data_IF_742124025433
#
_entry.id   IF_742124025433
#
_cell.length_a   1.000
_cell.length_b   1.000
_cell.length_c   1.000
_cell.angle_alpha   90.00
_cell.angle_beta   90.00
_cell.angle_gamma   90.00
#
_symmetry.space_group_name_H-M   'P 1'
#
loop_
_entity.id
_entity.type
_entity.pdbx_description
1 polymer ?
#
# COMPACT_ATOMS: atom_id res chain seq x y z
N UNK A 1 -2.36 -19.52 16.98
CA UNK A 1 -3.38 -17.93 17.49
C UNK A 1 -2.40 -17.14 18.45
N UNK A 2 -1.96 -17.21 19.25
CA UNK A 2 -1.05 -16.82 20.14
C UNK A 2 0.38 -15.48 19.85
N UNK A 3 0.88 -16.17 18.47
CA UNK A 3 1.53 -15.64 17.75
C UNK A 3 1.29 -14.42 16.81
N UNK A 4 0.13 -14.30 16.11
CA UNK A 4 -0.74 -13.26 15.52
C UNK A 4 -0.69 -12.12 15.56
N UNK A 5 -1.63 -11.74 16.90
CA UNK A 5 -1.11 -10.46 17.18
C UNK A 5 0.22 -9.54 17.15
N UNK A 6 1.12 -10.34 18.40
CA UNK A 6 2.30 -10.17 18.23
C UNK A 6 3.29 -9.56 16.92
N UNK A 7 2.81 -10.93 15.73
CA UNK A 7 3.43 -10.88 14.32
C UNK A 7 3.10 -9.52 13.68
N UNK A 8 1.85 -9.04 14.13
CA UNK A 8 0.95 -7.93 12.74
C UNK A 8 1.66 -6.56 13.71
N UNK A 9 1.70 -6.48 14.67
CA UNK A 9 2.29 -5.66 15.22
C UNK A 9 3.70 -4.96 15.33
N UNK A 10 4.33 -5.89 14.84
CA UNK A 10 5.58 -6.62 14.07
C UNK A 10 5.99 -5.98 12.93
N UNK A 11 4.91 -6.31 12.26
CA UNK A 11 5.05 -5.92 10.70
C UNK A 11 4.80 -4.57 10.44
N UNK A 12 3.77 -4.18 11.87
CA UNK A 12 2.35 -2.68 11.29
C UNK A 12 3.86 -1.77 11.79
N UNK A 13 4.67 -1.94 12.73
CA UNK A 13 5.55 -1.19 13.36
C UNK A 13 6.80 -1.16 12.10
N UNK A 14 7.47 -2.04 11.64
CA UNK A 14 8.29 -1.96 10.41
C UNK A 14 7.40 -0.89 9.12
N UNK A 15 6.24 -1.42 8.82
CA UNK A 15 5.57 -0.64 7.60
C UNK A 15 5.52 0.87 8.30
N UNK A 16 5.79 1.12 9.52
CA UNK A 16 5.36 2.71 9.86
C UNK A 16 6.46 3.64 9.53
N UNK A 17 7.86 2.53 9.66
CA UNK A 17 9.45 3.04 8.50
C UNK A 17 9.51 3.51 7.49
N UNK A 18 8.27 3.82 6.91
CA UNK A 18 8.01 3.79 5.58
C UNK A 18 7.95 5.57 5.38
N UNK A 19 9.42 5.56 4.21
CA UNK A 19 10.31 6.91 4.02
C UNK A 19 9.49 8.09 3.30
N UNK A 20 8.40 7.64 2.37
CA UNK A 20 7.72 8.22 1.66
C UNK A 20 6.77 9.20 2.54
N UNK A 21 5.63 7.99 3.41
CA UNK A 21 4.94 8.68 4.80
C UNK A 21 5.54 9.76 5.31
N UNK A 22 7.07 9.11 6.12
CA UNK A 22 8.05 10.01 6.73
C UNK A 22 7.95 11.45 5.99
N UNK A 23 8.44 11.51 5.21
CA UNK A 23 9.00 12.70 4.14
C UNK A 23 7.72 13.58 3.91
N UNK A 24 6.38 13.24 4.00
CA UNK A 24 5.37 13.58 3.42
C UNK A 24 4.96 14.32 4.89
N UNK A 25 4.69 13.57 5.71
CA UNK A 25 4.54 14.06 7.02
C UNK A 25 5.61 15.12 7.77
N UNK A 26 6.02 14.99 7.82
CA UNK A 26 7.34 16.16 7.90
C UNK A 26 7.08 17.06 7.32
N UNK A 27 6.72 17.09 6.01
CA UNK A 27 6.35 18.14 5.27
C UNK A 27 4.95 18.85 6.06
N UNK A 28 4.09 17.89 5.24
CA UNK A 28 3.00 18.70 6.38
C UNK A 28 3.24 19.31 7.79
N UNK A 29 3.85 18.62 8.95
CA UNK A 29 3.87 19.64 9.46
C UNK A 29 4.51 20.90 9.40
N UNK A 30 4.96 21.43 8.25
CA UNK A 30 5.59 22.83 7.92
C UNK A 30 4.79 23.85 7.53
N UNK A 31 3.57 23.10 7.12
CA UNK A 31 2.35 23.83 6.54
C UNK A 31 1.39 24.75 7.88
N UNK A 32 0.70 25.13 7.39
CA UNK A 32 -0.39 26.10 7.63
C UNK A 32 -1.49 25.03 8.11
N UNK A 33 -1.92 25.48 9.99
CA UNK A 33 -2.95 24.31 10.78
C UNK A 33 -1.98 22.24 10.33
N UNK A 34 -0.84 22.58 10.64
CA UNK A 34 -0.21 20.91 10.67
C UNK A 34 -1.16 19.31 11.47
N UNK A 35 -1.68 20.01 12.51
CA UNK A 35 -2.28 18.54 13.06
C UNK A 35 -3.04 17.99 12.10
N UNK A 36 -4.56 19.02 12.08
CA UNK A 36 -5.24 18.24 11.49
C UNK A 36 -5.18 17.78 10.00
N UNK A 37 -4.13 18.61 9.24
CA UNK A 37 -3.56 18.03 7.99
C UNK A 37 -2.80 16.94 7.75
N UNK A 38 -1.92 16.45 9.08
CA UNK A 38 -1.15 15.12 9.37
C UNK A 38 -2.29 14.65 9.97
N UNK A 39 -3.16 14.56 10.57
CA UNK A 39 -4.54 13.70 11.03
C UNK A 39 -5.23 13.42 9.28
N UNK A 40 -5.29 14.00 8.57
CA UNK A 40 -6.24 13.92 7.73
C UNK A 40 -5.29 12.94 6.72
N UNK A 41 -3.74 13.20 6.84
CA UNK A 41 -3.23 12.15 5.68
C UNK A 41 -2.82 11.08 6.32
N UNK A 42 -2.59 10.73 8.06
CA UNK A 42 -2.99 9.45 8.44
C UNK A 42 -3.67 8.76 8.56
N UNK A 43 -5.45 9.40 8.48
CA UNK A 43 -6.35 8.72 7.87
C UNK A 43 -6.68 8.89 6.07
N UNK A 44 -6.19 9.11 5.61
CA UNK A 44 -5.84 8.66 4.29
C UNK A 44 -5.13 7.17 4.09
N UNK A 45 -3.64 7.24 4.48
CA UNK A 45 -2.92 6.15 4.63
C UNK A 45 -4.20 4.93 5.29
N UNK A 46 -4.27 5.26 6.25
CA UNK A 46 -5.64 3.73 7.09
C UNK A 46 -6.51 3.70 6.17
N UNK A 47 -6.94 4.23 5.70
CA UNK A 47 -8.35 4.03 4.57
C UNK A 47 -7.64 3.15 3.54
N UNK A 48 -6.62 3.27 2.80
CA UNK A 48 -5.81 2.71 2.08
C UNK A 48 -5.66 1.74 2.01
N UNK A 49 -5.07 0.88 3.27
CA UNK A 49 -4.39 -0.36 3.28
C UNK A 49 -5.79 -0.86 4.07
N UNK A 50 -6.84 -0.25 4.68
CA UNK A 50 -7.81 -0.96 4.67
C UNK A 50 -8.46 -1.83 4.23
N UNK A 51 -9.09 -0.69 3.50
CA UNK A 51 -9.66 -0.92 1.80
C UNK A 51 -9.08 -1.73 1.22
N UNK A 52 -7.92 -1.79 0.60
CA UNK A 52 -7.26 -2.76 0.09
C UNK A 52 -6.91 -4.09 0.74
N UNK A 53 -6.73 -4.48 1.90
CA UNK A 53 -6.78 -5.41 2.65
C UNK A 53 -8.22 -6.37 2.80
N UNK A 54 -9.03 -5.06 2.62
CA UNK A 54 -10.21 -6.11 2.45
C UNK A 54 -10.46 -6.50 1.29
N UNK A 55 -10.32 -5.93 0.20
CA UNK A 55 -10.27 -6.21 -1.07
C UNK A 55 -9.42 -6.85 -1.52
N UNK A 56 -8.18 -7.29 -0.70
CA UNK A 56 -7.19 -8.56 -0.45
C UNK A 56 -7.95 -9.76 -0.68
N UNK A 57 -7.97 -9.88 0.87
CA UNK A 57 -8.59 -11.14 1.20
C UNK A 57 -10.11 -11.37 1.14
N UNK A 58 -11.03 -10.59 0.74
CA UNK A 58 -12.14 -11.04 0.16
C UNK A 58 -12.20 -11.39 -1.31
N UNK A 59 -11.58 -10.42 -1.85
CA UNK A 59 -11.57 -10.44 -3.88
C UNK A 59 -10.51 -11.58 -4.33
N UNK A 60 -9.20 -11.33 -3.59
CA UNK A 60 -8.59 -12.43 -4.20
C UNK A 60 -8.89 -13.49 -4.58
N UNK A 61 -9.63 -14.56 -3.79
CA UNK A 61 -10.33 -15.75 -4.01
C UNK A 61 -11.52 -15.65 -5.35
N UNK A 62 -12.04 -14.83 -5.33
CA UNK A 62 -13.29 -14.63 -6.53
C UNK A 62 -12.70 -13.93 -7.45
N UNK A 63 -11.48 -13.25 -7.76
CA UNK A 63 -10.92 -12.59 -8.48
C UNK A 63 -10.22 -13.91 -9.52
N UNK A 64 -9.58 -14.72 -8.80
CA UNK A 64 -8.35 -15.74 -9.60
C UNK A 64 -9.85 -16.36 -9.75
N UNK A 65 -10.58 -16.90 -9.42
CA UNK A 65 -11.61 -17.65 -9.81
C UNK A 65 -12.79 -17.20 -11.23
N UNK A 66 -12.67 -16.18 -10.91
CA UNK A 66 -13.86 -15.17 -12.16
C UNK A 66 -13.14 -14.73 -12.90
N UNK A 67 -11.61 -14.27 -13.22
CA UNK A 67 -10.55 -14.14 -14.26
C UNK A 67 -9.78 -15.04 -14.59
N UNK A 68 -9.27 -16.03 -14.02
CA UNK A 68 -8.27 -16.33 -14.01
C UNK A 68 -9.03 -18.37 -14.61
N UNK A 69 -9.86 -18.64 -13.62
CA UNK A 69 -10.57 -20.11 -14.05
C UNK A 69 -12.00 -20.03 -15.48
N UNK A 70 -12.56 -18.77 -15.57
CA UNK A 70 -13.24 -18.69 -17.12
C UNK A 70 -12.75 -18.04 -17.53
N UNK A 71 -11.59 -17.78 -17.99
CA UNK A 71 -10.98 -17.42 -19.54
C UNK A 71 -9.89 -18.19 -19.89
N UNK A 72 -10.17 -19.76 -19.28
CA UNK A 72 -9.41 -21.20 -19.63
C UNK A 72 -7.67 -20.18 -19.71
N UNK A 73 -7.57 -19.13 -19.35
CA UNK A 73 -5.89 -18.72 -19.05
C UNK A 73 -4.76 -19.49 -18.04
N UNK A 74 -4.57 -20.64 -18.67
CA UNK A 74 -3.98 -21.60 -17.89
C UNK A 74 -2.50 -20.69 -18.15
N UNK A 75 -1.83 -20.03 -17.17
CA UNK A 75 -0.43 -19.84 -17.32
C UNK A 75 0.18 -20.95 -16.43
N UNK A 76 0.76 -21.46 -17.74
CA UNK A 76 1.94 -22.26 -17.02
C UNK A 76 2.90 -21.51 -15.88
N UNK A 77 3.57 -22.42 -14.72
CA UNK A 77 4.28 -21.79 -13.85
C UNK A 77 5.43 -21.08 -14.20
N UNK A 78 6.19 -21.88 -15.20
CA UNK A 78 7.02 -21.77 -15.68
C UNK A 78 7.20 -20.33 -16.80
N UNK A 79 5.97 -19.66 -17.19
CA UNK A 79 5.27 -18.99 -17.91
C UNK A 79 5.32 -17.36 -17.07
N UNK A 80 4.81 -17.48 -15.99
CA UNK A 80 4.33 -16.67 -14.64
C UNK A 80 6.11 -16.12 -14.42
N UNK A 81 7.01 -17.42 -14.22
CA UNK A 81 8.33 -16.54 -13.69
C UNK A 81 9.18 -15.86 -14.82
N UNK A 82 8.96 -16.57 -16.21
CA UNK A 82 9.55 -15.85 -16.99
C UNK A 82 9.30 -14.34 -17.22
N UNK A 83 7.60 -14.25 -17.11
CA UNK A 83 7.36 -12.83 -17.65
C UNK A 83 7.55 -11.91 -16.33
N UNK A 84 7.91 -12.31 -14.82
CA UNK A 84 8.22 -11.80 -13.44
C UNK A 84 9.88 -11.57 -14.11
N UNK A 85 10.61 -12.59 -14.81
CA UNK A 85 11.98 -12.10 -14.93
C UNK A 85 12.05 -10.84 -16.09
N UNK A 86 11.14 -10.94 -16.62
CA UNK A 86 11.23 -9.65 -17.97
C UNK A 86 11.10 -8.77 -17.40
N UNK A 87 10.12 -8.75 -16.96
CA UNK A 87 9.33 -7.42 -16.02
C UNK A 87 10.28 -6.62 -14.96
N UNK A 88 11.18 -7.64 -14.18
CA UNK A 88 12.14 -7.01 -13.34
C UNK A 88 13.46 -6.55 -13.93
N UNK A 89 13.71 -7.03 -15.05
CA UNK A 89 14.46 -6.66 -16.19
C UNK A 89 14.24 -5.05 -16.88
N UNK A 90 12.89 -5.26 -17.15
CA UNK A 90 12.44 -3.76 -17.42
C UNK A 90 12.50 -3.05 -16.52
N UNK A 91 11.80 -3.13 -15.76
CA UNK A 91 11.90 -1.97 -14.33
C UNK A 91 13.74 -1.53 -13.99
N UNK A 92 14.42 -2.57 -13.71
CA UNK A 92 15.96 -2.19 -14.08
C UNK A 92 16.40 -1.28 -14.62
N UNK A 93 16.52 -1.72 -15.69
CA UNK A 93 16.96 -0.97 -17.45
C UNK A 93 15.94 0.45 -17.05
N UNK A 94 14.69 0.52 -16.97
CA UNK A 94 13.97 1.87 -16.81
C UNK A 94 14.62 2.83 -15.52
N UNK A 95 14.82 2.12 -14.29
CA UNK A 95 15.41 2.70 -12.88
C UNK A 95 16.62 3.33 -13.70
N UNK A 96 17.71 2.57 -14.38
CA UNK A 96 18.89 2.99 -14.25
C UNK A 96 18.91 3.75 -15.56
N UNK A 97 18.01 3.92 -16.80
CA UNK A 97 18.21 4.73 -17.74
C UNK A 97 17.04 6.11 -17.12
N UNK A 98 15.83 6.55 -16.26
CA UNK A 98 15.19 7.16 -15.89
C UNK A 98 16.47 8.52 -15.40
N UNK A 99 16.87 9.55 -16.33
CA UNK A 99 17.54 10.29 -15.41
C UNK A 99 16.54 11.42 -15.47
N UNK A 100 16.13 11.43 -13.98
CA UNK A 100 15.07 12.40 -13.09
C UNK A 100 15.93 13.84 -13.12
N UNK A 101 15.11 14.75 -14.08
CA UNK A 101 15.58 16.09 -13.90
C UNK A 101 15.92 16.71 -12.54
N UNK A 102 17.17 16.91 -12.11
CA UNK A 102 17.40 17.67 -10.80
C UNK A 102 17.16 19.20 -10.78
N UNK A 103 16.33 19.74 -12.00
CA UNK A 103 15.09 20.98 -11.60
C UNK A 103 14.50 20.95 -10.67
N UNK A 104 14.93 21.39 -9.59
CA UNK A 104 13.57 22.11 -9.20
C UNK A 104 13.22 23.66 -9.18
N UNK A 105 12.27 23.14 -9.80
CA UNK A 105 11.39 24.06 -10.28
C UNK A 105 10.93 24.64 -9.21
N UNK A 106 10.78 26.35 -9.37
CA UNK A 106 10.35 26.92 -8.08
C UNK A 106 9.33 25.91 -7.57
N UNK A 107 9.15 25.20 -6.04
CA UNK A 107 7.98 24.83 -5.62
C UNK A 107 6.90 25.85 -5.65
N UNK A 108 5.84 25.77 -6.44
CA UNK A 108 4.58 27.15 -6.80
C UNK A 108 4.11 26.61 -5.50
N UNK A 109 4.01 27.77 -4.56
CA UNK A 109 3.31 27.74 -3.44
C UNK A 109 2.00 26.69 -3.49
N UNK A 110 2.10 25.65 -2.24
CA UNK A 110 1.24 24.84 -3.06
C UNK A 110 -0.33 24.95 -2.95
N UNK A 111 -0.95 25.01 -3.71
CA UNK A 111 -2.58 25.64 -3.78
C UNK A 111 -3.37 25.14 -2.81
N UNK A 112 -4.02 25.57 -1.83
CA UNK A 112 -4.09 25.90 -0.37
C UNK A 112 -4.83 24.51 0.05
N UNK A 113 -3.55 23.59 0.65
CA UNK A 113 -4.08 22.29 1.05
C UNK A 113 -5.02 22.40 2.05
N UNK A 114 -6.33 21.61 1.39
CA UNK A 114 -7.39 21.28 2.46
C UNK A 114 -7.37 20.27 3.24
N UNK A 115 -8.37 19.79 4.23
CA UNK A 115 -7.50 18.42 5.06
C UNK A 115 -7.97 17.54 3.57
N UNK A 116 -9.59 18.00 2.53
CA UNK A 116 -9.97 16.58 1.99
C UNK A 116 -8.54 16.29 1.06
N UNK A 117 -7.68 17.50 0.38
CA UNK A 117 -6.83 16.97 -0.37
C UNK A 117 -5.78 16.24 0.02
N UNK A 118 -5.41 16.79 1.53
CA UNK A 118 -4.25 16.03 2.44
C UNK A 118 -4.52 14.54 2.88
N UNK A 119 -5.88 14.09 2.77
CA UNK A 119 -6.58 12.87 2.79
C UNK A 119 -6.27 12.08 1.52
N UNK A 120 -6.50 12.73 0.55
CA UNK A 120 -6.34 11.90 -0.78
C UNK A 120 -5.32 11.69 -1.30
N UNK A 121 -4.33 12.79 -0.77
CA UNK A 121 -2.98 12.57 -0.86
C UNK A 121 -2.01 11.16 0.03
N UNK A 122 -2.53 11.31 0.81
CA UNK A 122 -2.12 10.08 1.90
C UNK A 122 -2.81 8.87 0.89
N UNK A 123 -4.31 8.68 0.62
CA UNK A 123 -4.61 7.74 0.10
C UNK A 123 -3.78 7.30 -1.55
N UNK A 124 -3.32 8.18 -1.89
CA UNK A 124 -2.81 7.90 -3.53
C UNK A 124 -1.47 7.14 -3.43
N UNK A 125 -0.48 8.16 -2.30
CA UNK A 125 0.77 7.36 -2.42
C UNK A 125 0.59 5.90 -1.14
N UNK A 126 -0.17 5.60 -0.56
CA UNK A 126 -0.10 4.61 -0.27
C UNK A 126 -0.37 3.28 -1.26
N UNK A 127 -1.75 3.92 -2.06
CA UNK A 127 -2.02 3.42 -3.33
C UNK A 127 -0.98 2.58 -4.44
N UNK A 128 -0.51 3.88 -4.62
CA UNK A 128 0.76 3.64 -5.39
C UNK A 128 2.25 2.72 -5.21
N UNK A 129 2.07 3.10 -3.78
CA UNK A 129 3.42 1.98 -2.93
C UNK A 129 2.93 0.27 -2.55
N UNK A 130 1.62 0.34 -2.78
CA UNK A 130 0.68 -0.79 -2.55
C UNK A 130 1.65 -2.18 -3.41
N UNK A 131 2.18 -1.82 -4.35
CA UNK A 131 2.71 -3.03 -4.84
C UNK A 131 3.79 -4.04 -4.69
N UNK A 132 4.16 -2.57 -3.89
CA UNK A 132 5.89 -2.56 -3.17
C UNK A 132 5.97 -2.66 -1.24
N UNK A 133 4.85 -3.28 -1.13
CA UNK A 133 4.33 -2.76 0.49
C UNK A 133 4.57 -4.44 0.72
N UNK A 134 5.95 -5.14 0.38
CA UNK A 134 5.89 -6.52 0.78
C UNK A 134 5.54 -6.81 2.61
N UNK A 135 6.08 -5.76 3.79
CA UNK A 135 4.97 -5.88 4.85
C UNK A 135 3.39 -6.27 4.78
N UNK A 136 2.89 -5.53 4.29
CA UNK A 136 1.61 -5.24 4.32
C UNK A 136 1.03 -6.76 3.42
N UNK A 137 1.64 -7.49 2.18
CA UNK A 137 1.08 -8.47 2.10
C UNK A 137 1.72 -9.59 2.77
N UNK A 138 2.72 -9.65 3.36
CA UNK A 138 2.95 -10.69 4.52
C UNK A 138 1.92 -10.59 5.75
N UNK A 139 1.35 -9.82 6.13
CA UNK A 139 0.49 -9.68 6.84
C UNK A 139 -1.33 -9.98 6.83
N UNK A 140 -1.31 -9.18 5.11
CA UNK A 140 -2.82 -10.47 4.34
C UNK A 140 -2.84 -11.81 5.05
N UNK A 141 -1.60 -12.18 4.21
CA UNK A 141 -1.14 -13.93 3.84
C UNK A 141 -1.62 -14.51 5.77
N UNK A 142 -0.91 -14.20 6.77
CA UNK A 142 -1.30 -14.42 7.77
C UNK A 142 -2.56 -14.45 8.22
N UNK A 143 -3.77 -12.97 7.70
CA UNK A 143 -4.51 -12.94 8.31
C UNK A 143 -5.83 -13.99 7.30
N UNK A 144 -5.13 -14.30 6.31
CA UNK A 144 -6.24 -15.46 5.36
C UNK A 144 -5.79 -16.62 5.83
N UNK A 145 -4.71 -16.95 6.27
CA UNK A 145 -3.89 -18.25 7.02
C UNK A 145 -4.90 -18.17 8.40
N UNK A 146 -5.13 -17.58 8.56
CA UNK A 146 -5.97 -17.64 10.12
C UNK A 146 -7.62 -17.88 10.18
N UNK A 147 -8.04 -18.11 8.98
CA UNK A 147 -9.51 -18.34 8.32
C UNK A 147 -10.38 -17.79 9.31
N UNK A 148 -10.41 -16.34 9.87
CA UNK A 148 -11.43 -15.60 10.42
C UNK A 148 -12.25 -15.59 10.06
N UNK A 149 -13.50 -15.04 10.85
CA UNK A 149 -14.66 -14.32 10.25
C UNK A 149 -15.22 -13.13 9.88
N UNK A 150 -15.31 -12.61 9.17
CA UNK A 150 -15.42 -11.34 8.71
C UNK A 150 -14.93 -10.20 9.63
N UNK A 151 -16.30 -10.47 10.57
CA UNK A 151 -15.36 -9.03 11.74
C UNK A 151 -14.43 -9.00 12.14
N UNK A 152 -13.96 -10.28 12.71
CA UNK A 152 -12.29 -10.19 13.48
C UNK A 152 -11.61 -10.33 12.17
N UNK A 153 -11.75 -10.38 10.65
CA UNK A 153 -11.07 -10.30 9.62
C UNK A 153 -10.94 -8.21 9.39
N UNK A 154 -12.24 -7.68 9.61
CA UNK A 154 -12.11 -6.17 9.78
C UNK A 154 -11.71 -5.16 10.63
N UNK A 155 -11.88 -6.03 11.93
CA UNK A 155 -11.17 -5.65 13.06
C UNK A 155 -9.80 -5.78 12.90
N UNK A 156 -9.25 -6.71 12.50
CA UNK A 156 -7.61 -7.29 12.61
C UNK A 156 -7.28 -6.20 11.39
N UNK A 157 -7.38 -5.98 10.43
CA UNK A 157 -7.32 -5.20 9.20
C UNK A 157 -7.43 -3.97 9.56
N UNK A 158 -7.95 -3.07 10.57
CA UNK A 158 -8.35 -1.99 11.38
C UNK A 158 -7.23 -1.64 12.26
N UNK A 159 -6.70 -2.53 13.40
CA UNK A 159 -5.36 -2.53 13.84
C UNK A 159 -4.32 -2.32 13.45
N UNK A 160 -4.40 -2.69 12.31
CA UNK A 160 -2.91 -2.60 11.53
C UNK A 160 -2.73 -1.04 10.60
N UNK A 161 -3.98 -0.93 9.73
CA UNK A 161 -4.19 0.13 9.13
C UNK A 161 -3.67 1.63 9.91
#
# INVERSE_FOLDING_TARGET
MSALLPSLIAIAALDSLNPSAIALQVYLLGTTKPVPRSIAFVIGIFFAYWTSGLLAVLGLDRLIQTVIANSGFSLSTSLFYIIQFLTGIILLIVGVTLRIPTQAEPVKAPQKLNLAKTFLLGMSVTILELPTALPYFAAIEQIVRANLDLLSTMSILALRG
#
